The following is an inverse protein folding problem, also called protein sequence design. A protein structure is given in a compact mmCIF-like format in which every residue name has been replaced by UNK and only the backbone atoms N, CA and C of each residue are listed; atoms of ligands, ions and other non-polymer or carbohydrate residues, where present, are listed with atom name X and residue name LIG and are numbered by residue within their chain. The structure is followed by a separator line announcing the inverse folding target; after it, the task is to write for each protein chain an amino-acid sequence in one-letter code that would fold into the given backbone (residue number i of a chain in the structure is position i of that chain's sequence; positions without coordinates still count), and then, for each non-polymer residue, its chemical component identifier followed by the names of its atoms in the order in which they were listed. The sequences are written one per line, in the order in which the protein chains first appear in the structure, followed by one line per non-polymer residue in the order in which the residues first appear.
data_IF_189130296891
#
_entry.id   IF_189130296891
#
_cell.length_a   1.000
_cell.length_b   1.000
_cell.length_c   1.000
_cell.angle_alpha   90.00
_cell.angle_beta   90.00
_cell.angle_gamma   90.00
#
_symmetry.space_group_name_H-M   'P 1'
#
loop_
_entity.id
_entity.type
_entity.pdbx_description
1 polymer ?
#
# COMPACT_ATOMS: atom_id res chain seq x y z
N UNK A 1 20.84 14.93 1.29
CA UNK A 1 19.66 14.37 1.40
C UNK A 1 18.70 14.66 -0.03
N UNK A 2 18.05 13.99 -0.77
CA UNK A 2 17.26 14.00 -1.80
C UNK A 2 15.79 14.40 -0.94
N UNK A 3 15.28 15.32 -1.50
CA UNK A 3 14.21 16.06 -1.30
C UNK A 3 12.84 14.83 -0.84
N UNK A 4 11.85 14.80 -0.17
CA UNK A 4 10.70 13.71 -0.46
C UNK A 4 9.97 14.12 -2.20
N UNK A 5 10.10 12.64 -2.74
CA UNK A 5 8.74 13.10 -3.59
C UNK A 5 7.38 13.34 -3.48
N UNK A 6 7.45 14.46 -3.11
CA UNK A 6 5.71 15.03 -3.32
C UNK A 6 5.31 14.99 -4.74
N UNK A 7 4.40 14.44 -4.67
CA UNK A 7 3.89 13.94 -6.12
C UNK A 7 2.25 14.53 -5.63
N UNK A 8 2.29 15.56 -6.77
CA UNK A 8 0.63 15.78 -7.10
C UNK A 8 -0.21 14.76 -7.93
N UNK A 9 -1.08 14.24 -7.24
CA UNK A 9 -2.18 13.01 -8.27
C UNK A 9 -3.43 13.36 -7.76
N UNK A 10 -4.45 14.52 -8.23
CA UNK A 10 -6.15 14.86 -7.77
C UNK A 10 -6.34 13.42 -8.61
N UNK A 11 -6.02 12.67 -9.30
CA UNK A 11 -6.75 11.10 -9.84
C UNK A 11 -6.78 9.96 -8.89
N UNK A 12 -6.23 10.47 -8.13
CA UNK A 12 -6.12 9.40 -6.58
C UNK A 12 -6.91 9.11 -5.84
N UNK A 13 -7.27 10.43 -5.69
CA UNK A 13 -8.68 10.74 -4.46
C UNK A 13 -9.95 9.88 -4.56
N UNK A 14 -10.04 9.40 -6.06
CA UNK A 14 -11.20 8.45 -5.52
C UNK A 14 -11.04 7.02 -5.16
N UNK A 15 -9.78 6.48 -5.85
CA UNK A 15 -9.27 5.57 -5.07
C UNK A 15 -8.58 5.54 -3.51
N UNK A 16 -8.50 6.39 -3.10
CA UNK A 16 -8.55 6.80 -2.08
C UNK A 16 -9.62 6.92 -0.97
N UNK A 17 -10.76 7.40 -2.08
CA UNK A 17 -11.83 7.44 -0.91
C UNK A 17 -12.45 6.17 -0.68
N UNK A 18 -12.45 5.53 -2.03
CA UNK A 18 -13.17 3.95 -2.17
C UNK A 18 -12.45 2.84 -1.29
N UNK A 19 -11.03 2.91 -1.08
CA UNK A 19 -10.62 2.23 0.14
C UNK A 19 -10.77 2.61 1.42
N UNK A 20 -11.08 3.67 2.19
CA UNK A 20 -11.01 4.12 3.19
C UNK A 20 -12.77 3.51 3.14
N UNK A 21 -13.41 4.11 2.84
CA UNK A 21 -15.01 3.33 2.83
C UNK A 21 -14.89 1.78 2.90
N UNK A 22 -14.20 1.66 1.94
CA UNK A 22 -14.02 -0.33 2.08
C UNK A 22 -13.29 -1.21 3.56
N UNK A 23 -12.12 -0.12 3.83
CA UNK A 23 -11.45 -0.16 5.36
C UNK A 23 -12.70 -0.16 6.47
N UNK A 24 -13.42 0.90 6.43
CA UNK A 24 -14.28 1.42 7.26
C UNK A 24 -15.74 0.43 7.34
N UNK A 25 -15.99 -0.30 6.24
CA UNK A 25 -17.46 -0.98 6.57
C UNK A 25 -16.64 -2.11 6.54
N UNK A 26 -15.49 -3.04 5.99
CA UNK A 26 -15.35 -4.17 6.78
C UNK A 26 -14.87 -4.07 8.15
N UNK A 27 -13.93 -3.17 8.83
CA UNK A 27 -14.16 -3.17 10.24
C UNK A 27 -15.10 -3.29 10.90
N UNK A 28 -16.47 -2.38 10.88
CA UNK A 28 -17.56 -2.07 11.23
C UNK A 28 -18.06 -4.12 11.42
N UNK A 29 -17.77 -5.17 10.60
CA UNK A 29 -18.01 -6.45 10.57
C UNK A 29 -17.33 -7.44 10.80
N UNK A 30 -16.20 -6.87 11.48
CA UNK A 30 -15.55 -7.49 12.31
C UNK A 30 -14.36 -8.53 11.60
N UNK A 31 -14.46 -8.46 10.07
CA UNK A 31 -13.74 -9.35 9.13
C UNK A 31 -14.11 -8.73 8.35
N UNK A 32 -13.03 -8.92 7.57
CA UNK A 32 -13.32 -9.05 5.67
C UNK A 32 -12.09 -8.99 4.98
N UNK A 33 -12.06 -9.11 3.95
CA UNK A 33 -10.81 -8.96 2.87
C UNK A 33 -10.98 -7.93 1.53
N UNK A 34 -9.42 -7.85 0.82
CA UNK A 34 -9.46 -7.20 0.10
C UNK A 34 -8.85 -7.76 -1.03
N UNK A 35 -8.78 -7.84 -2.23
CA UNK A 35 -7.72 -8.03 -3.22
C UNK A 35 -6.65 -7.51 -3.21
N UNK A 36 -5.22 -8.02 -2.86
CA UNK A 36 -4.02 -7.10 -2.62
C UNK A 36 -3.47 -6.26 -4.16
N UNK A 37 -4.56 -6.55 -4.97
CA UNK A 37 -4.50 -5.34 -6.16
C UNK A 37 -4.95 -4.74 -5.98
N UNK A 38 -6.17 -4.22 -5.17
CA UNK A 38 -6.70 -3.09 -5.21
C UNK A 38 -5.88 -2.00 -3.95
N UNK A 39 -5.03 -2.95 -2.80
CA UNK A 39 -4.21 -2.28 -2.27
C UNK A 39 -2.39 -1.23 -2.53
N UNK A 40 -2.23 -2.21 -3.35
CA UNK A 40 -1.06 -1.75 -4.54
C UNK A 40 -1.55 -1.13 -5.55
N UNK A 41 -2.95 -0.65 -5.97
CA UNK A 41 -2.94 0.78 -6.61
C UNK A 41 -2.83 1.77 -5.90
N UNK A 42 -2.73 1.85 -4.82
CA UNK A 42 -2.15 2.93 -4.30
C UNK A 42 -0.78 4.14 -4.64
N UNK A 43 -0.27 2.74 -5.21
CA UNK A 43 1.51 3.30 -4.95
C UNK A 43 1.10 3.33 -7.11
N UNK A 44 -0.04 3.39 -7.79
CA UNK A 44 0.11 2.79 -9.34
C UNK A 44 -1.39 3.11 -9.47
N UNK A 45 -1.84 4.54 -9.77
CA UNK A 45 -3.26 4.96 -10.12
C UNK A 45 -3.13 4.23 -11.61
N UNK A 46 -2.34 4.79 -12.63
CA UNK A 46 -2.20 4.41 -14.28
C UNK A 46 -1.26 3.13 -14.57
N UNK A 47 -1.20 1.58 -13.52
CA UNK A 47 -0.51 0.61 -13.54
C UNK A 47 -1.61 -0.15 -15.09
N UNK A 48 -0.77 -0.76 -15.93
CA UNK A 48 -1.56 -1.25 -17.17
C UNK A 48 -2.08 -2.40 -16.41
N UNK A 49 -3.10 -3.01 -16.31
CA UNK A 49 -4.00 -4.27 -16.11
C UNK A 49 -2.65 -5.56 -16.56
N UNK A 50 -1.84 -5.56 -17.18
CA UNK A 50 -0.90 -6.42 -17.31
C UNK A 50 0.14 -6.65 -16.27
N UNK A 51 0.55 -5.35 -15.64
CA UNK A 51 1.25 -5.28 -14.27
C UNK A 51 0.13 -5.35 -13.39
N UNK A 52 -1.16 -5.01 -13.39
CA UNK A 52 -1.98 -5.46 -12.03
C UNK A 52 -1.95 -6.80 -12.31
N UNK A 53 -2.41 -7.83 -12.96
CA UNK A 53 -2.58 -9.19 -13.57
C UNK A 53 -1.13 -10.16 -12.53
N UNK A 54 -0.09 -9.51 -12.75
CA UNK A 54 0.96 -10.36 -11.93
C UNK A 54 1.32 -10.34 -10.53
N UNK A 55 0.21 -9.39 -9.64
CA UNK A 55 -0.13 -9.51 -8.41
C UNK A 55 -1.60 -10.06 -8.17
N UNK A 56 -2.47 -10.25 -8.89
CA UNK A 56 -3.87 -10.38 -8.78
C UNK A 56 -3.57 -11.93 -8.31
N UNK A 57 -2.71 -12.96 -8.56
CA UNK A 57 -2.31 -14.02 -8.17
C UNK A 57 -2.09 -14.15 -6.98
N UNK A 58 -1.47 -13.20 -5.98
CA UNK A 58 -1.65 -13.15 -4.36
C UNK A 58 -2.66 -13.34 -3.78
N UNK A 59 -3.57 -12.99 -4.89
CA UNK A 59 -5.02 -13.54 -3.33
C UNK A 59 -5.01 -12.39 -2.34
N UNK A 60 -5.92 -12.48 -1.37
CA UNK A 60 -6.14 -11.02 -0.96
C UNK A 60 -5.92 -11.15 0.25
N UNK A 61 -5.68 -9.63 0.95
CA UNK A 61 -5.41 -9.30 2.01
C UNK A 61 -6.38 -9.72 2.91
N UNK A 62 -6.65 -10.59 4.05
CA UNK A 62 -7.36 -10.64 5.24
C UNK A 62 -6.98 -9.93 6.43
N UNK A 63 -8.58 -9.16 6.69
CA UNK A 63 -8.37 -8.01 7.91
C UNK A 63 -9.50 -8.89 9.01
N UNK A 64 -8.90 -8.31 10.05
CA UNK A 64 -9.86 -8.76 11.53
C UNK A 64 -9.67 -7.92 12.41
N UNK A 65 -10.74 -7.26 12.75
CA UNK A 65 -10.97 -6.00 13.46
C UNK A 65 -10.93 -6.99 15.15
N UNK A 66 -9.79 -6.13 16.01
CA UNK A 66 -9.88 -6.42 17.32
C UNK A 66 -10.14 -5.64 18.54
N UNK A 67 -9.86 -4.22 18.15
CA UNK A 67 -10.52 -3.01 19.22
C UNK A 67 -11.58 -2.25 17.75
N UNK A 68 -12.11 -1.17 19.03
CA UNK A 68 -12.97 -0.19 17.95
C UNK A 68 -12.82 0.68 16.87
N UNK A 69 -11.09 0.63 16.85
CA UNK A 69 -10.39 1.72 15.75
C UNK A 69 -9.02 0.79 14.94
N UNK A 70 -8.94 -0.36 14.95
CA UNK A 70 -7.46 -0.85 14.81
C UNK A 70 -8.07 -2.47 14.95
N UNK A 71 -6.75 -3.16 14.33
CA UNK A 71 -7.02 -4.85 13.97
C UNK A 71 -5.89 -5.00 13.33
N UNK A 72 -5.60 -6.19 12.89
CA UNK A 72 -4.34 -7.17 12.30
C UNK A 72 -5.13 -7.28 11.05
N UNK A 73 -4.15 -7.66 9.85
CA UNK A 73 -3.87 -8.07 8.75
C UNK A 73 -2.96 -9.03 8.15
N UNK A 74 -3.45 -9.88 7.39
CA UNK A 74 -2.55 -10.80 6.51
C UNK A 74 -2.86 -11.11 5.44
N UNK A 75 -1.63 -11.35 4.57
CA UNK A 75 -1.66 -12.15 3.27
C UNK A 75 -0.97 -13.09 3.35
N UNK A 76 -1.48 -14.29 3.22
CA UNK A 76 -1.12 -15.62 2.86
C UNK A 76 0.00 -15.78 2.39
N UNK A 77 0.77 -17.28 2.75
CA UNK A 77 1.99 -17.28 2.45
C UNK A 77 1.45 -17.46 0.85
N UNK A 78 2.99 -17.58 -0.27
CA UNK A 78 2.98 -17.40 -1.56
C UNK A 78 4.00 -17.02 -2.42
N UNK A 79 3.85 -17.03 -3.69
CA UNK A 79 5.05 -16.48 -4.45
C UNK A 79 5.43 -14.92 -4.22
N UNK A 80 6.72 -14.57 -4.43
CA UNK A 80 6.83 -13.05 -4.45
C UNK A 80 6.48 -12.57 -5.96
N UNK A 81 6.06 -11.33 -5.43
CA UNK A 81 5.15 -10.91 -7.25
C UNK A 81 5.98 -9.23 -7.13
N UNK A 82 6.65 -9.30 -8.46
CA UNK A 82 6.77 -7.34 -8.84
C UNK A 82 6.11 -7.19 -9.84
N UNK A 83 6.08 -5.96 -9.56
CA UNK A 83 5.03 -4.98 -10.99
C UNK A 83 5.44 -3.98 -10.72
N UNK A 84 5.28 -2.65 -12.03
CA UNK A 84 6.01 -2.10 -12.29
C UNK A 84 5.14 -1.47 -12.19
N UNK A 85 5.23 0.06 -11.43
CA UNK A 85 4.44 1.38 -11.42
C UNK A 85 4.21 2.52 -12.75
N UNK A 86 4.98 1.77 -13.80
CA UNK A 86 5.49 2.90 -15.14
C UNK A 86 5.84 4.03 -14.80
N UNK A 87 5.25 4.81 -13.97
CA UNK A 87 5.77 6.55 -13.40
C UNK A 87 6.60 6.27 -12.39
N UNK A 88 8.29 7.09 -13.12
CA UNK A 88 9.07 7.37 -12.16
C UNK A 88 9.92 6.64 -11.69
N UNK A 89 9.64 5.12 -12.51
CA UNK A 89 10.60 4.40 -12.70
C UNK A 89 10.72 3.45 -11.08
N UNK A 90 9.44 3.64 -10.56
CA UNK A 90 9.33 2.83 -9.54
C UNK A 90 8.52 1.02 -9.73
N UNK A 91 9.08 0.43 -9.09
CA UNK A 91 9.08 -0.70 -8.80
C UNK A 91 8.72 -1.51 -7.41
N UNK A 92 7.70 -2.20 -7.09
CA UNK A 92 7.01 -2.74 -6.07
C UNK A 92 7.27 -4.08 -5.92
N UNK A 93 7.63 -4.66 -4.82
CA UNK A 93 8.07 -6.52 -4.49
C UNK A 93 6.81 -6.71 -3.76
N UNK A 94 6.13 -7.57 -3.57
CA UNK A 94 5.21 -8.24 -2.39
C UNK A 94 5.99 -9.28 -1.97
N UNK A 95 6.18 -9.25 -0.85
CA UNK A 95 6.96 -10.70 -0.26
C UNK A 95 6.32 -12.35 0.08
N UNK A 96 6.57 -13.20 0.15
CA UNK A 96 6.11 -14.18 0.21
C UNK A 96 4.90 -14.04 1.39
N UNK A 97 5.03 -13.40 2.20
CA UNK A 97 3.48 -12.94 3.28
C UNK A 97 3.60 -12.13 3.82
N UNK A 98 2.75 -11.32 3.57
CA UNK A 98 2.78 -9.72 4.59
C UNK A 98 1.79 -10.03 5.69
N UNK A 99 1.76 -8.92 6.91
CA UNK A 99 0.86 -8.79 7.85
C UNK A 99 1.46 -7.74 8.93
N UNK A 100 0.58 -7.73 9.48
CA UNK A 100 0.49 -6.17 10.42
C UNK A 100 -0.15 -5.90 11.06
N UNK A 101 -0.42 -4.64 11.18
CA UNK A 101 -1.58 -4.03 12.17
C UNK A 101 -2.26 -2.95 10.99
N UNK A 102 -3.51 -2.73 11.46
CA UNK A 102 -4.22 -1.47 11.07
C UNK A 102 -4.96 -0.93 11.89
N UNK A 103 -4.79 0.80 11.44
CA UNK A 103 -6.15 1.54 12.62
C UNK A 103 -6.55 2.43 11.49
N UNK A 104 -7.74 2.81 11.63
CA UNK A 104 -9.25 3.56 11.06
C UNK A 104 -8.95 4.45 11.80
N UNK A 105 -9.21 5.60 11.08
CA UNK A 105 -9.82 7.17 11.82
C UNK A 105 -10.54 7.43 11.15
N UNK A 106 -11.27 8.98 11.19
CA UNK A 106 -12.79 9.35 10.36
C UNK A 106 -12.30 9.85 9.08
N UNK A 107 -10.80 10.11 8.68
CA UNK A 107 -10.70 10.62 7.25
C UNK A 107 -9.56 9.36 6.55
N UNK A 108 -9.52 8.49 6.99
CA UNK A 108 -8.68 7.66 6.26
C UNK A 108 -8.13 6.02 7.12
N UNK A 109 -7.09 5.55 6.96
CA UNK A 109 -6.61 4.50 7.72
C UNK A 109 -4.94 4.55 7.31
N UNK A 110 -4.61 3.72 8.29
CA UNK A 110 -3.36 3.30 8.40
C UNK A 110 -2.44 1.24 8.17
N UNK A 111 -1.78 1.18 7.54
CA UNK A 111 -1.04 -0.10 7.43
C UNK A 111 -0.15 -0.10 8.06
N UNK A 112 0.74 -0.57 9.04
CA UNK A 112 1.93 -0.94 9.66
C UNK A 112 2.36 -2.44 9.73
N UNK A 113 3.41 -2.83 8.88
CA UNK A 113 3.96 -3.71 8.58
C UNK A 113 5.22 -4.38 9.83
N UNK A 114 4.90 -5.89 10.19
CA UNK A 114 5.49 -6.73 10.37
C UNK A 114 7.01 -7.02 9.82
N UNK A 115 7.80 -6.94 10.70
CA UNK A 115 9.38 -6.57 10.50
C UNK A 115 9.76 -7.41 9.74
N UNK A 116 10.67 -7.81 8.11
CA UNK A 116 10.98 -9.04 7.50
C UNK A 116 9.38 -9.05 6.57
N UNK A 117 8.52 -8.65 6.43
CA UNK A 117 6.87 -8.64 5.93
C UNK A 117 6.82 -7.50 5.13
N UNK A 118 7.64 -6.19 4.91
CA UNK A 118 7.08 -5.29 4.74
C UNK A 118 6.97 -5.44 3.09
N UNK A 119 6.07 -4.43 2.24
CA UNK A 119 6.08 -3.80 0.41
C UNK A 119 8.10 -3.58 0.59
N UNK A 120 8.29 -3.79 -0.67
CA UNK A 120 9.65 -3.32 -0.74
C UNK A 120 9.38 -2.47 -2.29
N UNK A 121 9.57 -1.01 -1.72
CA UNK A 121 9.60 -0.29 -3.02
C UNK A 121 11.57 0.04 -3.56
N UNK A 122 11.02 0.06 -4.84
CA UNK A 122 12.66 0.24 -5.75
C UNK A 122 12.49 1.47 -6.74
N UNK A 123 13.63 2.27 -6.69
CA UNK A 123 13.75 3.29 -8.07
C UNK A 123 14.79 2.32 -8.96
N UNK A 124 13.78 2.34 -10.16
CA UNK A 124 14.66 1.67 -11.44
C UNK A 124 15.98 2.32 -12.12
N UNK A 125 16.34 3.29 -11.95
CA UNK A 125 17.40 4.28 -12.50
C UNK A 125 19.07 3.86 -12.16
N UNK A 126 19.39 3.67 -10.98
CA UNK A 126 20.97 3.14 -11.02
C UNK A 126 20.84 2.13 -9.48
N UNK A 127 21.16 0.63 -9.58
CA UNK A 127 21.05 -0.31 -8.59
C UNK A 127 19.94 -0.43 -8.17
N UNK A 128 19.23 -1.63 -7.85
CA UNK A 128 18.34 -2.14 -7.21
C UNK A 128 18.36 -1.34 -5.82
N UNK A 129 18.26 -0.57 -5.14
CA UNK A 129 18.58 0.53 -3.82
C UNK A 129 16.45 -0.04 -3.39
N UNK A 130 16.08 -0.97 -3.07
CA UNK A 130 15.01 -1.43 -2.64
C UNK A 130 15.26 -1.08 -1.21
N UNK A 131 13.72 -0.18 -0.46
CA UNK A 131 13.79 -0.11 1.08
C UNK A 131 12.58 -0.45 1.13
N UNK A 132 12.13 -0.90 2.16
CA UNK A 132 11.61 -1.54 2.84
C UNK A 132 10.22 -0.14 3.04
N UNK A 133 8.92 -0.69 3.20
CA UNK A 133 7.68 0.30 3.08
C UNK A 133 7.34 0.07 4.40
N UNK A 134 7.28 0.61 5.53
CA UNK A 134 6.87 0.18 7.13
C UNK A 134 5.74 0.25 7.58
N UNK A 135 5.54 1.93 7.09
CA UNK A 135 3.99 2.11 7.19
C UNK A 135 2.96 3.07 5.75
N UNK A 136 1.78 2.85 5.51
CA UNK A 136 0.77 3.53 4.05
C UNK A 136 -0.12 4.13 5.54
N UNK A 137 -0.20 5.41 5.12
CA UNK A 137 -1.10 5.65 5.41
C UNK A 137 -2.22 6.88 4.67
N UNK A 138 -3.26 6.42 4.43
CA UNK A 138 -4.20 6.80 3.34
C UNK A 138 -5.32 7.51 3.65
N UNK A 139 -5.35 8.91 3.79
CA UNK A 139 -6.39 9.72 4.24
C UNK A 139 -7.28 10.43 2.86
N UNK A 140 -8.51 11.07 3.09
CA UNK A 140 -9.21 11.78 1.98
C UNK A 140 -8.23 13.05 1.61
N UNK A 141 -7.12 13.51 1.92
CA UNK A 141 -6.29 14.21 1.44
C UNK A 141 -4.62 14.20 0.79
N UNK A 142 -4.26 12.57 0.75
CA UNK A 142 -3.28 11.99 0.45
C UNK A 142 -2.67 10.90 0.91
N UNK A 143 -2.07 10.46 0.03
CA UNK A 143 -1.00 9.10 0.77
C UNK A 143 0.50 9.08 1.33
N UNK A 144 0.66 8.60 2.06
CA UNK A 144 2.06 8.64 2.78
C UNK A 144 2.44 7.04 2.76
N UNK A 145 3.43 6.62 2.25
CA UNK A 145 4.26 5.57 2.31
C UNK A 145 5.10 6.07 3.42
N UNK A 146 5.73 5.58 4.52
CA UNK A 146 7.03 5.66 5.40
C UNK A 146 8.15 4.25 4.85
N UNK A 147 9.61 4.58 4.53
CA UNK A 147 10.48 3.44 4.49
C UNK A 147 11.31 3.90 5.44
N UNK A 148 12.70 2.71 6.22
CA UNK A 148 13.10 3.16 7.06
C UNK A 148 14.04 3.60 6.99
N UNK A 149 14.30 4.18 5.70
CA UNK A 149 15.27 5.80 4.64
C UNK A 149 14.37 6.30 3.87
N UNK A 150 14.35 7.75 4.46
CA UNK A 150 13.79 8.75 4.11
C UNK A 150 13.86 9.03 2.71
N UNK A 151 15.06 8.12 1.75
CA UNK A 151 15.21 7.94 0.14
C UNK A 151 13.68 7.72 -0.57
N UNK A 152 12.64 7.03 0.07
CA UNK A 152 11.68 6.26 -0.47
C UNK A 152 10.36 6.80 0.19
N UNK A 153 10.35 7.91 1.04
CA UNK A 153 9.37 8.84 1.51
C UNK A 153 8.62 8.72 0.32
N UNK A 154 7.45 8.53 0.10
CA UNK A 154 6.30 8.86 -0.97
C UNK A 154 4.99 9.38 -0.73
N UNK A 155 4.59 10.85 -0.67
CA UNK A 155 3.78 11.82 -0.62
C UNK A 155 2.98 11.81 -1.81
N UNK A 156 1.85 11.67 -2.24
CA UNK A 156 0.91 11.71 -2.93
C UNK A 156 -0.40 12.59 -2.68
N UNK A 157 -0.07 13.94 -3.21
CA UNK A 157 -0.78 14.78 -2.36
C UNK A 157 -2.10 14.79 -3.65
N UNK A 158 -3.43 15.08 -2.88
CA UNK A 158 -4.68 15.58 -4.36
C UNK A 158 -4.84 16.54 -4.56
N UNK A 159 -4.21 17.61 -3.93
CA UNK A 159 -4.13 19.13 -4.22
C UNK A 159 -2.74 19.74 -4.70
#
# INVERSE_FOLDING_TARGET
MLPFARLKWPEMRPLAEELIARIHAGHAQGNFSMPVVDFVRVFSPDASEAELAKVAGRGALEFTSDASECGAFQLPEGARATFDLGREGFVLRIPVRMSGRYEVFADGFRVLFNEGEELEGCKRLFLLVCNRIITVDVTTERIYAHAHVKLLDMCVEFN
#
